data_IF_323705985480
#
_entry.id   IF_323705985480
#
_cell.length_a   1.000
_cell.length_b   1.000
_cell.length_c   1.000
_cell.angle_alpha   90.00
_cell.angle_beta   90.00
_cell.angle_gamma   90.00
#
_symmetry.space_group_name_H-M   'P 1'
#
loop_
_entity.id
_entity.type
_entity.pdbx_description
1 polymer ?
#
# COMPACT_ATOMS: atom_id res chain seq x y z
N UNK A 1 24.12 3.88 14.70
CA UNK A 1 23.36 3.11 13.47
C UNK A 1 23.75 3.76 12.21
N UNK A 2 24.18 3.04 11.14
CA UNK A 2 24.32 3.83 9.72
C UNK A 2 23.07 3.99 9.59
N UNK A 3 22.62 5.00 8.83
CA UNK A 3 21.25 5.27 8.10
C UNK A 3 21.41 5.46 6.36
N UNK A 4 20.78 4.41 5.47
CA UNK A 4 20.32 4.57 4.06
C UNK A 4 19.03 6.01 3.76
N UNK A 5 19.87 6.52 2.83
CA UNK A 5 18.80 7.10 1.97
C UNK A 5 18.68 7.47 0.77
N UNK A 6 17.18 7.29 0.23
CA UNK A 6 16.94 7.19 -1.23
C UNK A 6 15.68 9.15 -1.54
N UNK A 7 16.19 9.42 -1.88
CA UNK A 7 15.40 10.57 -2.39
C UNK A 7 15.21 10.38 -4.09
N UNK A 8 14.59 11.41 -4.72
CA UNK A 8 14.45 11.99 -6.10
C UNK A 8 15.74 12.44 -6.48
N UNK A 9 16.80 13.01 -6.02
CA UNK A 9 17.66 13.41 -6.78
C UNK A 9 18.98 12.37 -7.29
N UNK A 10 18.83 11.45 -6.13
CA UNK A 10 19.69 10.05 -6.36
C UNK A 10 19.38 9.89 -8.13
N UNK A 11 20.46 9.32 -8.96
CA UNK A 11 20.98 8.46 -9.94
C UNK A 11 20.34 7.40 -10.19
N UNK A 12 19.78 6.36 -10.90
CA UNK A 12 19.27 5.13 -10.95
C UNK A 12 20.76 4.14 -10.48
N UNK A 13 21.79 4.80 -10.94
CA UNK A 13 23.39 3.92 -10.65
C UNK A 13 23.06 4.05 -8.59
N UNK A 14 23.33 5.21 -8.27
CA UNK A 14 23.19 5.30 -6.56
C UNK A 14 22.30 4.84 -5.72
N UNK A 15 21.10 4.76 -6.88
CA UNK A 15 19.77 3.98 -5.85
C UNK A 15 20.38 2.50 -5.64
N UNK A 16 21.05 1.72 -7.13
CA UNK A 16 20.96 0.77 -6.70
C UNK A 16 21.97 -0.06 -5.78
N UNK A 17 23.29 0.84 -5.93
CA UNK A 17 24.13 1.01 -4.58
C UNK A 17 23.83 1.09 -3.48
N UNK A 18 22.53 1.96 -2.69
CA UNK A 18 21.94 1.93 -1.89
C UNK A 18 21.35 0.99 -1.59
N UNK A 19 20.39 0.56 -2.07
CA UNK A 19 19.82 -0.83 -2.46
C UNK A 19 20.72 -2.02 -1.92
N UNK A 20 21.45 -2.49 -2.75
CA UNK A 20 22.65 -3.41 -2.43
C UNK A 20 22.93 -3.20 -1.09
N UNK A 21 23.05 -1.96 -0.86
CA UNK A 21 23.35 -1.79 1.19
C UNK A 21 22.61 -2.32 2.18
N UNK A 22 21.75 -1.55 1.45
CA UNK A 22 20.29 -2.10 2.52
C UNK A 22 20.44 -3.80 2.60
N UNK A 23 20.72 -4.41 1.97
CA UNK A 23 20.26 -5.81 2.03
C UNK A 23 21.13 -6.86 2.65
N UNK A 24 22.16 -6.02 3.56
CA UNK A 24 23.35 -6.01 4.42
C UNK A 24 22.93 -6.12 5.70
N UNK A 25 23.52 -7.41 6.24
CA UNK A 25 22.58 -7.76 7.97
C UNK A 25 23.07 -6.25 8.62
N UNK A 26 23.98 -5.85 8.57
CA UNK A 26 24.31 -4.83 9.36
C UNK A 26 23.45 -3.20 9.20
N UNK A 27 22.56 -2.78 7.76
CA UNK A 27 22.39 -1.88 7.49
C UNK A 27 20.93 -1.67 7.62
N UNK A 28 20.37 -1.51 9.24
CA UNK A 28 18.78 -1.95 9.67
C UNK A 28 17.72 -0.97 8.97
N UNK A 29 18.19 0.11 8.27
CA UNK A 29 17.36 1.20 8.55
C UNK A 29 17.70 2.05 6.69
N UNK A 30 16.53 2.34 6.32
CA UNK A 30 16.20 2.84 4.91
C UNK A 30 15.11 3.80 4.81
N UNK A 31 15.89 5.20 4.52
CA UNK A 31 14.94 6.73 4.58
C UNK A 31 14.42 6.62 3.03
N UNK A 32 13.11 6.64 3.08
CA UNK A 32 13.01 7.38 1.66
C UNK A 32 11.50 8.26 1.43
N UNK A 33 11.60 9.13 0.38
CA UNK A 33 9.89 10.25 0.37
C UNK A 33 9.34 9.15 -0.40
N UNK A 34 8.03 8.71 -0.46
CA UNK A 34 6.99 7.95 -0.36
C UNK A 34 7.01 8.06 -2.17
N UNK A 35 7.17 9.45 -2.77
CA UNK A 35 7.20 10.10 -4.18
C UNK A 35 8.25 8.80 -5.19
N UNK A 36 9.02 8.13 -4.54
CA UNK A 36 10.26 8.18 -5.11
C UNK A 36 10.15 6.07 -4.84
N UNK A 37 8.86 5.52 -3.87
CA UNK A 37 8.79 4.44 -3.92
C UNK A 37 8.26 3.89 -5.32
N UNK A 38 8.16 4.85 -6.32
CA UNK A 38 6.81 4.34 -7.24
C UNK A 38 7.89 3.78 -8.32
N UNK A 39 9.45 4.00 -8.16
CA UNK A 39 10.31 3.91 -8.97
C UNK A 39 10.57 2.09 -9.11
N UNK A 40 9.91 0.99 -8.73
CA UNK A 40 9.96 -0.24 -9.16
C UNK A 40 11.03 -0.73 -7.85
N UNK A 41 11.06 -0.12 -6.61
CA UNK A 41 12.60 -0.92 -5.43
C UNK A 41 11.84 -2.62 -5.17
N UNK A 42 12.66 -3.12 -4.81
CA UNK A 42 12.43 -4.17 -4.11
C UNK A 42 13.44 -4.24 -2.76
N UNK A 43 12.17 -4.04 -1.75
CA UNK A 43 12.62 -4.11 -0.41
C UNK A 43 12.04 -5.10 0.76
N UNK A 44 12.16 -6.79 -0.25
CA UNK A 44 11.92 -7.86 0.79
C UNK A 44 12.97 -7.75 1.75
N UNK A 45 13.89 -7.60 2.02
CA UNK A 45 14.59 -7.31 3.14
C UNK A 45 14.23 -6.88 4.31
N UNK A 46 13.14 -5.59 4.19
CA UNK A 46 12.59 -4.89 5.59
C UNK A 46 11.34 -5.77 5.81
N UNK A 47 10.72 -5.84 7.07
CA UNK A 47 9.71 -6.33 7.73
C UNK A 47 9.15 -5.19 8.95
N UNK A 48 9.67 -4.20 8.80
CA UNK A 48 8.71 -2.76 9.82
C UNK A 48 8.89 -1.79 8.63
N UNK A 49 7.35 -1.25 8.39
CA UNK A 49 7.46 0.18 7.65
C UNK A 49 6.77 1.06 8.29
N UNK A 50 7.69 1.87 8.16
CA UNK A 50 6.87 3.41 9.47
C UNK A 50 6.56 4.31 8.27
N UNK A 51 5.36 4.77 8.32
CA UNK A 51 4.62 6.24 7.44
C UNK A 51 4.42 7.29 8.34
N UNK A 52 5.60 7.98 8.28
CA UNK A 52 5.22 9.41 9.70
C UNK A 52 4.34 10.22 8.79
N UNK A 53 4.29 10.07 7.22
CA UNK A 53 3.30 11.54 7.07
C UNK A 53 2.01 10.55 5.92
N UNK A 54 0.96 10.98 6.46
CA UNK A 54 0.04 10.13 5.12
C UNK A 54 -0.20 11.18 3.81
N UNK A 55 -0.32 10.32 2.90
CA UNK A 55 -0.94 11.34 1.69
C UNK A 55 -1.52 11.41 0.88
N UNK A 56 -2.39 12.38 0.53
CA UNK A 56 -3.53 12.56 -0.41
C UNK A 56 -3.90 11.34 -1.45
N UNK A 57 -2.94 10.94 -1.67
CA UNK A 57 -3.40 9.37 -2.67
C UNK A 57 -3.00 7.93 -2.09
N UNK A 58 -3.82 7.38 -1.59
CA UNK A 58 -3.45 6.25 -0.66
C UNK A 58 -3.54 5.30 -1.36
N UNK A 59 -3.06 5.29 -2.68
CA UNK A 59 -2.54 4.57 -3.59
C UNK A 59 -1.02 4.25 -3.57
N UNK A 60 -0.52 5.84 -3.71
CA UNK A 60 0.99 5.58 -3.43
C UNK A 60 1.61 5.42 -2.18
N UNK A 61 1.15 5.33 -1.22
CA UNK A 61 1.12 4.46 0.72
C UNK A 61 0.93 2.98 -0.12
N UNK A 62 0.19 2.46 -0.80
CA UNK A 62 0.12 1.05 -0.70
C UNK A 62 0.93 0.59 -1.22
N UNK A 63 0.82 1.37 -3.08
CA UNK A 63 2.09 1.16 -3.88
C UNK A 63 3.82 0.70 -3.10
N UNK A 64 4.36 1.47 -2.39
CA UNK A 64 5.09 1.57 -1.12
C UNK A 64 5.47 0.52 -0.41
N UNK A 65 4.19 -0.21 0.36
CA UNK A 65 4.51 -0.98 1.02
C UNK A 65 4.44 -2.27 0.33
N UNK A 66 3.61 -1.99 -0.92
CA UNK A 66 3.84 -3.57 -1.73
C UNK A 66 5.23 -3.60 -2.05
N UNK A 67 5.90 -2.50 -2.21
CA UNK A 67 7.26 -2.54 -2.17
C UNK A 67 7.78 -3.97 -1.33
N UNK A 68 7.82 -3.89 0.11
CA UNK A 68 8.17 -4.42 0.87
C UNK A 68 7.18 -6.04 1.14
N UNK A 69 6.12 -6.10 1.28
CA UNK A 69 5.30 -6.91 0.99
C UNK A 69 5.17 -7.46 -0.02
N UNK A 70 5.81 -8.43 -0.74
CA UNK A 70 5.76 -9.22 -1.50
C UNK A 70 5.85 -10.75 -1.45
N UNK A 71 4.92 -11.59 -2.66
CA UNK A 71 4.90 -13.04 -2.64
C UNK A 71 6.74 -13.15 -2.31
N UNK A 72 6.65 -14.20 -1.67
CA UNK A 72 7.73 -15.54 -1.28
C UNK A 72 8.75 -14.18 0.25
N UNK A 73 7.82 -13.43 0.64
CA UNK A 73 8.67 -12.84 2.27
C UNK A 73 8.33 -13.59 2.90
N UNK A 74 9.20 -14.54 3.64
CA UNK A 74 8.70 -15.18 4.50
C UNK A 74 8.57 -14.27 6.30
N UNK A 75 8.93 -13.20 6.69
CA UNK A 75 8.99 -12.70 7.90
C UNK A 75 7.23 -11.53 7.28
N UNK A 76 7.19 -12.11 8.74
CA UNK A 76 6.17 -10.82 8.67
C UNK A 76 6.13 -9.66 8.90
N UNK A 77 5.04 -9.19 7.73
CA UNK A 77 5.61 -7.71 7.55
C UNK A 77 4.43 -6.62 8.77
N UNK A 78 5.28 -5.74 9.64
CA UNK A 78 4.82 -4.90 10.12
C UNK A 78 4.75 -3.35 9.67
N UNK A 79 3.48 -2.50 9.50
CA UNK A 79 2.99 -0.75 9.20
C UNK A 79 2.83 -0.49 9.72
N UNK A 80 3.23 0.55 10.14
CA UNK A 80 2.76 1.70 11.81
C UNK A 80 2.81 3.00 10.58
N UNK A 81 1.51 3.25 10.99
CA UNK A 81 0.92 4.49 10.44
C UNK A 81 1.38 6.09 11.77
N UNK A 82 1.87 6.92 11.56
CA UNK A 82 2.17 7.81 12.88
C UNK A 82 0.50 8.90 12.00
N UNK A 83 0.19 9.16 13.10
CA UNK A 83 -1.01 9.98 13.14
C UNK A 83 -1.17 11.10 14.32
N UNK A 84 -1.05 12.03 14.13
CA UNK A 84 -1.14 13.56 15.60
C UNK A 84 -2.36 13.92 15.08
N UNK A 85 -2.80 13.65 16.66
CA UNK A 85 -4.54 14.13 17.02
C UNK A 85 -4.53 15.60 16.61
N UNK A 86 -5.28 16.27 16.53
CA UNK A 86 -6.17 17.64 16.25
C UNK A 86 -5.15 18.46 15.03
N UNK A 87 -4.90 17.71 14.37
CA UNK A 87 -3.63 18.42 13.04
C UNK A 87 -4.60 17.87 11.51
N UNK A 88 -4.05 18.53 10.75
CA UNK A 88 -4.28 18.52 8.95
C UNK A 88 -3.97 16.79 8.80
N UNK A 89 -3.41 16.07 9.27
CA UNK A 89 -3.44 14.89 9.07
C UNK A 89 -4.20 13.46 9.09
N UNK A 90 -5.11 14.05 10.15
CA UNK A 90 -6.76 13.30 10.20
C UNK A 90 -7.81 13.67 9.35
N UNK A 91 -7.82 14.86 9.21
CA UNK A 91 -8.41 15.03 7.50
C UNK A 91 -8.05 14.61 6.51
N UNK A 92 -6.62 14.11 6.46
CA UNK A 92 -5.78 13.56 5.06
C UNK A 92 -6.39 12.09 5.35
N UNK A 93 -6.15 11.19 6.26
CA UNK A 93 -7.02 10.05 6.45
C UNK A 93 -8.21 9.76 6.22
N UNK A 94 -8.73 10.55 6.88
CA UNK A 94 -10.52 11.00 6.29
C UNK A 94 -11.05 11.01 5.09
N UNK A 95 -9.98 11.62 4.18
CA UNK A 95 -10.50 11.79 3.06
C UNK A 95 -9.84 10.70 2.19
N UNK A 96 -8.62 9.96 2.22
CA UNK A 96 -8.16 8.75 1.81
C UNK A 96 -9.50 7.30 2.43
N UNK A 97 -10.00 7.71 3.80
CA UNK A 97 -10.80 6.58 3.72
C UNK A 97 -12.03 6.85 2.80
N UNK A 98 -13.15 7.74 2.38
CA UNK A 98 -13.82 7.83 1.90
C UNK A 98 -13.40 7.68 0.23
N UNK A 99 -12.18 8.10 -0.09
CA UNK A 99 -11.54 7.79 -1.71
C UNK A 99 -11.86 6.02 -1.74
N UNK A 100 -11.45 5.69 -0.73
CA UNK A 100 -11.41 3.77 -0.66
C UNK A 100 -12.95 3.21 -0.72
N UNK A 101 -13.45 3.51 -0.38
CA UNK A 101 -15.16 3.77 0.33
C UNK A 101 -15.78 3.72 -0.91
N UNK A 102 -15.36 4.80 -1.51
CA UNK A 102 -16.02 5.06 -2.99
C UNK A 102 -15.77 4.14 -4.47
N UNK A 103 -13.66 3.97 -4.29
CA UNK A 103 -13.47 2.74 -4.94
C UNK A 103 -14.53 1.99 -4.48
N UNK A 104 -14.54 1.30 -3.38
CA UNK A 104 -15.05 -0.06 -3.52
C UNK A 104 -16.50 -0.04 -3.77
N UNK A 105 -17.03 0.70 -3.90
CA UNK A 105 -18.71 1.23 -4.02
C UNK A 105 -18.85 0.64 -5.38
N UNK A 106 -18.15 1.52 -6.26
CA UNK A 106 -18.28 1.59 -7.67
C UNK A 106 -17.58 0.18 -8.23
N UNK A 107 -17.09 -0.73 -7.71
CA UNK A 107 -16.51 -2.10 -7.96
C UNK A 107 -17.63 -3.13 -7.72
N UNK A 108 -18.57 -3.14 -6.68
CA UNK A 108 -19.54 -4.12 -6.47
C UNK A 108 -20.76 -3.73 -6.81
N UNK A 109 -21.16 -2.05 -7.60
CA UNK A 109 -22.50 -2.36 -9.02
C UNK A 109 -22.45 -3.22 -9.83
N UNK A 110 -21.30 -3.31 -10.18
CA UNK A 110 -20.72 -5.09 -11.31
C UNK A 110 -21.53 -5.95 -10.86
N UNK A 111 -21.07 -6.64 -9.91
CA UNK A 111 -21.66 -7.71 -8.92
C UNK A 111 -22.82 -7.78 -8.67
N UNK A 112 -23.81 -7.04 -8.22
CA UNK A 112 -24.94 -6.53 -7.77
C UNK A 112 -25.93 -6.98 -8.48
N UNK A 113 -26.05 -6.46 -10.16
CA UNK A 113 -26.59 -7.05 -11.51
C UNK A 113 -26.46 -8.31 -11.46
N UNK A 114 -25.45 -9.27 -11.38
CA UNK A 114 -25.63 -10.07 -12.22
C UNK A 114 -25.88 -11.41 -10.51
N UNK A 115 -25.29 -11.04 -9.39
CA UNK A 115 -26.19 -11.52 -7.77
C UNK A 115 -28.09 -11.88 -8.03
N UNK A 116 -28.18 -10.35 -8.74
CA UNK A 116 -29.86 -10.07 -8.66
C UNK A 116 -30.40 -10.97 -9.76
N UNK A 117 -29.68 -11.37 -11.05
CA UNK A 117 -29.84 -12.10 -12.20
C UNK A 117 -29.96 -13.38 -11.44
N UNK A 118 -28.97 -13.62 -10.90
CA UNK A 118 -29.07 -15.09 -10.19
C UNK A 118 -30.24 -15.50 -9.16
N UNK A 119 -30.15 -14.54 -8.30
CA UNK A 119 -31.87 -14.43 -7.46
C UNK A 119 -33.05 -14.39 -8.38
N UNK A 120 -33.07 -14.04 -9.47
CA UNK A 120 -34.55 -13.98 -10.12
C UNK A 120 -34.35 -15.14 -10.46
N UNK A 121 -33.33 -15.58 -11.30
CA UNK A 121 -33.84 -17.07 -11.73
C UNK A 121 -33.77 -18.03 -11.39
N UNK A 122 -33.09 -18.29 -9.48
CA UNK A 122 -33.20 -19.20 -8.67
C UNK A 122 -34.77 -19.09 -8.62
N UNK A 123 -35.67 -17.96 -8.29
CA UNK A 123 -36.86 -17.90 -7.94
C UNK A 123 -37.90 -18.18 -8.52
N UNK A 124 -37.72 -18.19 -9.89
CA UNK A 124 -38.77 -18.71 -10.92
C UNK A 124 -38.54 -19.96 -11.58
N UNK A 125 -37.39 -21.14 -10.70
CA UNK A 125 -37.26 -22.42 -11.19
C UNK A 125 -37.92 -23.28 -9.58
N UNK A 126 -38.78 -22.32 -8.90
CA UNK A 126 -39.43 -23.11 -7.68
C UNK A 126 -41.16 -23.35 -7.68
N UNK A 127 -41.66 -23.12 -9.05
CA UNK A 127 -42.65 -23.59 -9.02
C UNK A 127 -43.40 -24.04 -9.85
N UNK A 128 -43.45 -25.79 -9.74
CA UNK A 128 -43.82 -27.11 -10.24
C UNK A 128 -43.75 -28.08 -9.58
N UNK A 129 -44.99 -28.03 -8.47
CA UNK A 129 -45.43 -29.09 -8.01
C UNK A 129 -46.75 -28.41 -7.43
#
# INVERSE_FOLDING_TARGET
>A
MPVLQIDGSLSARRRDEVLTQFHQPYNNVLLMTLGTGAVGLNLTVANRVHIIEPQWNPTVESQAIGRVMRIGQQKQVYVTRYIIKNSIEEYVQNKQSRKLTMAQVGWNTEDTEVQTALDLWSLCRGSST
#
